data_IF_895013267761
#
_entry.id   IF_895013267761
#
_cell.length_a   1.000
_cell.length_b   1.000
_cell.length_c   1.000
_cell.angle_alpha   90.00
_cell.angle_beta   90.00
_cell.angle_gamma   90.00
#
_symmetry.space_group_name_H-M   'P 1'
#
loop_
_entity.id
_entity.type
_entity.pdbx_description
1 polymer ?
#
# COMPACT_ATOMS: atom_id res chain seq x y z
N UNK A 1 -23.71 0.51 -25.04
CA UNK A 1 -24.25 1.13 -24.18
C UNK A 1 -23.47 2.83 -24.85
N UNK A 2 -24.21 3.83 -24.27
CA UNK A 2 -23.44 5.44 -24.74
C UNK A 2 -23.00 5.71 -23.86
N UNK A 3 -22.34 6.89 -23.18
CA UNK A 3 -21.77 7.53 -22.18
C UNK A 3 -22.62 7.49 -21.58
N UNK A 4 -23.63 7.96 -21.51
CA UNK A 4 -24.60 8.22 -20.49
C UNK A 4 -25.55 6.83 -19.60
N UNK A 5 -25.05 5.73 -20.39
CA UNK A 5 -25.44 4.43 -19.60
C UNK A 5 -25.13 3.99 -18.85
N UNK A 6 -23.31 3.89 -19.30
CA UNK A 6 -22.09 3.71 -19.10
C UNK A 6 -22.02 4.34 -17.63
N UNK A 7 -22.43 5.74 -17.20
CA UNK A 7 -21.97 6.70 -16.49
C UNK A 7 -22.95 6.07 -15.29
N UNK A 8 -24.29 5.83 -15.70
CA UNK A 8 -25.46 5.83 -15.04
C UNK A 8 -25.34 4.11 -13.95
N UNK A 9 -24.20 3.25 -14.76
CA UNK A 9 -24.18 2.11 -14.75
C UNK A 9 -22.99 1.83 -13.81
N UNK A 10 -22.05 2.65 -14.03
CA UNK A 10 -21.18 2.99 -12.95
C UNK A 10 -21.45 3.25 -11.43
N UNK A 11 -22.25 4.44 -11.80
CA UNK A 11 -22.83 5.42 -10.47
C UNK A 11 -23.41 4.00 -9.78
N UNK A 12 -24.39 3.39 -10.32
CA UNK A 12 -25.16 2.39 -9.66
C UNK A 12 -24.31 1.48 -9.25
N UNK A 13 -22.80 1.44 -9.66
CA UNK A 13 -22.15 -0.08 -9.13
C UNK A 13 -21.67 0.89 -7.90
N UNK A 14 -21.10 1.87 -7.96
CA UNK A 14 -20.40 2.46 -6.82
C UNK A 14 -21.34 3.00 -5.62
N UNK A 15 -22.86 3.19 -5.66
CA UNK A 15 -23.45 2.86 -4.95
C UNK A 15 -24.00 1.69 -4.17
N UNK A 16 -24.19 0.59 -4.70
CA UNK A 16 -23.96 -1.02 -4.65
C UNK A 16 -22.95 -1.14 -4.05
N UNK A 17 -21.80 -0.91 -3.88
CA UNK A 17 -20.32 -1.36 -3.48
C UNK A 17 -19.24 -0.58 -2.20
N UNK A 18 -20.20 0.60 -2.61
CA UNK A 18 -19.15 1.92 -1.56
C UNK A 18 -19.92 2.08 -0.21
N UNK A 19 -20.83 0.84 0.15
CA UNK A 19 -21.38 1.06 1.75
C UNK A 19 -20.71 0.17 2.41
N UNK A 20 -20.77 0.60 3.72
CA UNK A 20 -20.03 0.34 5.07
C UNK A 20 -20.19 -1.37 5.06
N UNK A 21 -21.10 -2.06 5.02
CA UNK A 21 -20.81 -3.28 4.75
C UNK A 21 -20.23 -4.04 3.53
N UNK A 22 -19.98 -3.24 2.97
CA UNK A 22 -19.02 -3.67 1.56
C UNK A 22 -17.52 -4.00 2.39
N UNK A 23 -17.21 -3.00 3.39
CA UNK A 23 -16.15 -2.28 4.01
C UNK A 23 -15.69 -3.84 4.55
N UNK A 24 -16.23 -4.66 5.13
CA UNK A 24 -16.40 -5.80 6.25
C UNK A 24 -15.50 -6.87 5.79
N UNK A 25 -15.35 -6.78 4.35
CA UNK A 25 -15.05 -8.11 3.73
C UNK A 25 -14.23 -7.42 2.90
N UNK A 26 -13.77 -6.57 2.77
CA UNK A 26 -12.85 -5.10 2.07
C UNK A 26 -11.48 -5.37 2.51
N UNK A 27 -10.24 -5.80 2.08
CA UNK A 27 -9.44 -5.27 2.56
C UNK A 27 -8.90 -3.78 3.20
N UNK A 28 -9.42 -2.08 2.51
CA UNK A 28 -9.80 -1.56 3.12
C UNK A 28 -9.87 -1.16 4.91
N UNK A 29 -10.52 -2.05 5.28
CA UNK A 29 -11.09 -2.19 6.52
C UNK A 29 -9.73 -2.29 7.16
N UNK A 30 -8.58 -2.96 6.95
CA UNK A 30 -7.04 -3.05 7.41
C UNK A 30 -6.95 -1.41 8.15
N UNK A 31 -6.78 -0.23 7.21
CA UNK A 31 -6.78 1.22 7.17
C UNK A 31 -7.20 1.60 8.25
N UNK A 32 -9.06 1.32 7.89
CA UNK A 32 -9.78 1.55 9.11
C UNK A 32 -9.66 1.51 10.70
N UNK A 33 -8.77 0.60 10.84
CA UNK A 33 -8.75 0.05 12.43
C UNK A 33 -7.77 1.25 13.04
N UNK A 34 -7.41 2.03 12.53
CA UNK A 34 -6.40 3.13 12.60
C UNK A 34 -6.89 4.40 12.83
N UNK A 35 -6.52 5.19 13.70
CA UNK A 35 -6.89 7.01 13.88
C UNK A 35 -5.68 7.83 13.13
N UNK A 36 -4.78 7.26 13.26
CA UNK A 36 -2.86 7.84 13.16
C UNK A 36 -3.22 8.15 11.59
N UNK A 37 -2.94 9.52 10.72
CA UNK A 37 -2.41 9.26 9.43
C UNK A 37 -1.35 8.51 9.14
N UNK A 38 -0.35 8.56 9.75
CA UNK A 38 0.71 7.39 9.39
C UNK A 38 0.34 6.09 9.39
N UNK A 39 -0.19 5.39 10.78
CA UNK A 39 -0.71 4.32 10.44
C UNK A 39 -1.81 3.95 9.54
N UNK A 40 -2.77 4.89 8.90
CA UNK A 40 -3.29 4.41 8.18
C UNK A 40 -2.81 4.02 6.59
N UNK A 41 -1.57 5.11 6.36
CA UNK A 41 -0.91 5.75 5.10
C UNK A 41 -0.37 4.06 5.26
N UNK A 42 0.69 3.34 6.11
CA UNK A 42 1.19 2.30 6.17
C UNK A 42 0.75 1.54 6.03
N UNK A 43 -0.37 1.03 6.80
CA UNK A 43 -1.35 -0.10 6.98
C UNK A 43 -1.93 0.00 4.93
N UNK A 44 -2.39 1.15 4.61
CA UNK A 44 -2.92 0.89 3.66
C UNK A 44 -2.03 1.08 2.51
N UNK A 45 -1.05 1.10 1.94
CA UNK A 45 -0.11 0.82 0.98
C UNK A 45 0.12 -1.04 1.78
N UNK A 46 0.48 -1.04 2.69
CA UNK A 46 1.05 -2.75 3.01
C UNK A 46 -0.16 -3.88 2.72
N UNK A 47 -1.17 -3.48 3.04
CA UNK A 47 -2.36 -4.28 2.98
C UNK A 47 -2.66 -3.83 0.99
N UNK A 48 -2.54 -3.07 0.25
CA UNK A 48 -2.63 -2.67 -1.04
C UNK A 48 -1.77 -3.82 -1.66
N UNK A 49 -0.38 -3.50 -1.13
CA UNK A 49 1.00 -4.36 -1.86
C UNK A 49 0.38 -5.95 -1.57
N UNK A 50 -0.28 -6.27 -0.61
CA UNK A 50 -0.62 -7.87 -0.93
C UNK A 50 -2.60 -8.11 -1.01
N UNK A 51 -2.99 -7.44 -1.59
CA UNK A 51 -4.59 -7.25 -2.34
C UNK A 51 -4.69 -7.86 -3.49
N UNK A 52 -4.03 -9.04 -3.86
CA UNK A 52 -4.13 -9.95 -4.97
C UNK A 52 -4.48 -11.31 -4.57
N UNK A 53 -5.44 -11.48 -5.11
CA UNK A 53 -5.46 -13.20 -4.62
C UNK A 53 -6.94 -13.60 -4.58
N UNK A 54 -7.02 -14.86 -3.35
CA UNK A 54 -8.57 -14.57 -2.93
C UNK A 54 -8.49 -14.37 -1.35
N UNK A 55 -9.61 -13.02 -1.24
CA UNK A 55 -9.97 -12.41 -0.62
C UNK A 55 -10.14 -12.64 0.51
N UNK A 56 -10.24 -14.11 1.34
CA UNK A 56 -10.08 -14.75 2.57
C UNK A 56 -8.48 -14.42 3.11
N UNK A 57 -7.46 -14.76 1.92
CA UNK A 57 -6.60 -15.00 2.63
C UNK A 57 -5.64 -13.66 2.16
N UNK A 58 -6.51 -12.53 1.38
CA UNK A 58 -5.78 -11.34 1.77
C UNK A 58 -6.15 -10.89 3.11
N UNK A 59 -7.17 -10.69 3.25
CA UNK A 59 -7.81 -10.75 4.59
C UNK A 59 -7.26 -10.85 6.05
N UNK A 60 -6.66 -12.45 5.64
CA UNK A 60 -5.95 -12.79 7.36
C UNK A 60 -4.73 -12.49 6.94
N UNK A 61 -3.65 -12.09 5.93
CA UNK A 61 -2.44 -11.67 6.01
C UNK A 61 -2.37 -10.37 5.79
N UNK A 62 -3.24 -9.72 5.84
CA UNK A 62 -2.79 -8.13 6.51
C UNK A 62 -3.10 -7.58 7.58
N UNK A 63 -4.41 -8.84 8.10
CA UNK A 63 -4.50 -8.79 9.81
C UNK A 63 -2.77 -8.95 10.48
N UNK A 64 -2.63 -10.28 10.06
CA UNK A 64 -1.34 -10.74 10.35
C UNK A 64 0.27 -9.79 9.80
N UNK A 65 -0.12 -9.19 9.25
CA UNK A 65 1.01 -8.33 8.60
C UNK A 65 0.86 -6.96 9.70
N UNK A 66 -0.24 -6.77 10.02
CA UNK A 66 -0.69 -5.53 11.12
C UNK A 66 -0.19 -6.49 12.62
N UNK A 67 -0.24 -7.30 13.31
CA UNK A 67 0.29 -8.01 14.11
C UNK A 67 1.71 -8.06 14.24
N UNK A 68 2.69 -7.88 13.33
CA UNK A 68 3.74 -8.29 12.73
C UNK A 68 3.97 -7.33 13.08
N UNK A 69 3.42 -5.83 12.83
CA UNK A 69 3.84 -4.33 13.18
C UNK A 69 3.30 -4.38 14.58
N UNK A 70 3.18 -4.85 14.98
CA UNK A 70 2.52 -4.47 16.74
C UNK A 70 1.55 -3.75 17.60
N UNK A 71 0.24 -3.62 16.05
CA UNK A 71 -0.98 -2.77 15.42
C UNK A 71 -0.60 -1.79 15.63
N UNK A 72 0.89 -0.93 15.28
CA UNK A 72 1.04 0.27 15.65
C UNK A 72 2.58 0.79 14.37
N UNK A 73 2.11 0.51 13.34
CA UNK A 73 2.76 0.16 11.17
C UNK A 73 3.81 1.30 11.89
N UNK A 74 3.32 2.91 12.33
CA UNK A 74 4.58 3.85 12.48
C UNK A 74 5.22 3.72 13.18
N UNK A 75 5.02 3.47 14.31
CA UNK A 75 6.56 3.29 15.45
C UNK A 75 7.00 2.31 15.24
N UNK A 76 6.65 1.14 14.60
CA UNK A 76 7.46 0.15 14.28
C UNK A 76 8.47 -0.07 12.97
N UNK A 77 7.96 0.67 11.76
CA UNK A 77 8.45 1.52 10.95
C UNK A 77 9.42 2.61 11.43
N UNK A 78 9.45 3.30 12.36
CA UNK A 78 10.37 3.84 12.93
C UNK A 78 11.52 3.45 13.51
N UNK A 79 11.16 2.97 14.76
CA UNK A 79 11.51 2.41 15.81
C UNK A 79 12.36 1.21 15.75
N UNK A 80 11.97 0.21 14.69
CA UNK A 80 12.24 -1.26 14.95
C UNK A 80 14.13 -1.75 14.90
N UNK A 81 14.29 -2.39 15.80
CA UNK A 81 15.34 -3.52 15.64
C UNK A 81 15.91 -4.12 14.73
N UNK A 82 17.12 -4.14 14.30
CA UNK A 82 17.61 -5.45 13.53
C UNK A 82 16.87 -6.51 14.17
N UNK A 83 16.58 -7.07 15.03
CA UNK A 83 15.70 -8.74 15.44
C UNK A 83 14.02 -8.31 15.46
N UNK A 84 13.66 -6.96 14.96
CA UNK A 84 12.32 -7.43 14.72
C UNK A 84 12.41 -7.28 13.25
N UNK A 85 13.31 -6.97 12.55
CA UNK A 85 12.93 -7.02 11.16
C UNK A 85 13.14 -9.42 10.40
N UNK A 86 13.58 -9.77 11.58
CA UNK A 86 14.38 -10.86 11.63
C UNK A 86 12.51 -11.70 11.39
N UNK A 87 11.75 -11.12 12.62
CA UNK A 87 10.53 -11.73 12.77
C UNK A 87 9.46 -11.67 11.37
N UNK A 88 9.92 -10.75 10.63
CA UNK A 88 9.36 -10.76 9.06
C UNK A 88 9.86 -11.64 8.49
N UNK A 89 10.59 -11.89 8.64
CA UNK A 89 11.55 -13.06 7.67
C UNK A 89 10.76 -14.13 6.87
N UNK A 90 9.62 -15.06 7.40
CA UNK A 90 8.50 -15.99 7.15
C UNK A 90 7.43 -15.24 7.01
N UNK A 91 7.22 -14.27 6.55
CA UNK A 91 5.99 -13.54 6.17
C UNK A 91 5.99 -13.99 4.79
N UNK A 92 4.88 -14.80 4.41
CA UNK A 92 4.40 -15.16 2.49
C UNK A 92 3.37 -14.91 2.25
N UNK A 93 3.37 -14.17 1.14
CA UNK A 93 2.15 -13.65 0.72
C UNK A 93 1.78 -13.73 -0.61
N UNK A 94 1.07 -15.26 -1.59
CA UNK A 94 1.73 -15.40 -2.88
C UNK A 94 3.27 -15.22 -3.44
N UNK A 95 3.62 -14.31 -4.26
CA UNK A 95 5.09 -13.73 -4.58
C UNK A 95 5.78 -12.86 -4.10
N UNK A 96 5.20 -12.16 -3.02
CA UNK A 96 5.84 -11.51 -1.66
C UNK A 96 5.95 -12.28 -0.59
N UNK A 97 7.63 -11.61 -0.66
CA UNK A 97 8.10 -12.55 0.93
C UNK A 97 8.39 -11.74 1.58
N UNK A 98 9.02 -12.37 2.68
CA UNK A 98 9.27 -11.35 3.85
C UNK A 98 10.84 -10.83 3.30
N UNK A 99 11.78 -11.47 2.69
CA UNK A 99 12.95 -10.40 2.14
C UNK A 99 11.91 -9.06 1.89
N UNK A 100 10.98 -8.90 0.91
CA UNK A 100 10.32 -8.22 0.20
C UNK A 100 10.01 -7.28 1.41
N UNK A 101 9.04 -7.82 2.51
CA UNK A 101 8.73 -7.06 3.78
C UNK A 101 9.16 -6.19 4.36
N UNK A 102 10.59 -6.78 4.46
CA UNK A 102 11.53 -6.68 5.13
C UNK A 102 12.92 -4.47 4.56
N UNK A 103 12.65 -5.53 3.22
CA UNK A 103 12.68 -3.71 2.35
C UNK A 103 11.83 -2.66 2.50
N UNK A 104 10.60 -3.31 2.32
CA UNK A 104 9.30 -2.47 2.49
C UNK A 104 9.60 -1.50 3.97
N UNK A 105 9.85 -2.14 4.64
CA UNK A 105 9.82 -1.55 6.28
C UNK A 105 10.88 -0.62 5.93
N UNK A 106 12.01 -1.03 5.55
CA UNK A 106 13.36 0.06 5.76
C UNK A 106 13.14 1.20 4.81
N UNK A 107 12.84 0.77 3.57
CA UNK A 107 11.76 2.05 2.72
C UNK A 107 11.27 2.98 3.31
N UNK A 108 10.09 2.46 3.71
CA UNK A 108 8.81 3.19 4.96
C UNK A 108 9.73 4.12 5.71
N UNK A 109 10.35 4.00 6.39
CA UNK A 109 11.49 4.39 7.37
C UNK A 109 12.60 5.52 6.95
N UNK A 110 12.67 4.97 5.51
CA UNK A 110 13.78 6.35 4.99
C UNK A 110 12.64 7.17 4.58
N UNK A 111 11.85 6.73 4.19
CA UNK A 111 10.42 8.01 3.32
C UNK A 111 10.27 8.96 4.62
N UNK A 112 9.76 8.39 5.59
CA UNK A 112 9.18 8.88 7.09
C UNK A 112 10.15 9.88 7.19
N UNK A 113 11.55 9.45 6.97
CA UNK A 113 12.34 10.56 7.91
C UNK A 113 12.80 11.80 6.75
N UNK A 114 13.25 11.13 5.47
CA UNK A 114 14.40 12.02 4.76
C UNK A 114 13.07 12.46 3.85
N UNK A 115 11.52 12.34 3.42
CA UNK A 115 10.47 13.01 3.17
C UNK A 115 9.60 13.44 3.46
N UNK A 116 9.12 12.89 4.88
CA UNK A 116 8.57 13.83 5.42
C UNK A 116 7.15 12.52 5.60
N UNK A 117 7.04 11.24 4.58
CA UNK A 117 6.10 10.11 4.53
C UNK A 117 5.26 10.44 3.72
N UNK A 118 4.57 9.56 3.06
CA UNK A 118 3.94 9.04 2.18
C UNK A 118 3.45 9.97 0.95
N UNK A 119 2.12 11.04 1.91
CA UNK A 119 1.09 11.61 1.52
C UNK A 119 2.31 13.11 0.96
N UNK A 120 3.00 13.52 1.90
CA UNK A 120 4.10 14.78 1.74
C UNK A 120 5.24 14.54 -0.29
N UNK A 121 5.35 13.23 -0.15
CA UNK A 121 5.35 13.19 -1.51
C UNK A 121 4.79 13.32 -2.70
N UNK A 122 3.06 12.38 -2.18
CA UNK A 122 1.89 12.51 -3.17
C UNK A 122 1.71 14.14 -3.37
N UNK A 123 1.58 14.71 -2.70
CA UNK A 123 1.18 16.29 -2.22
C UNK A 123 2.32 17.17 -3.00
N UNK A 124 3.22 17.04 -2.94
CA UNK A 124 4.46 17.90 -3.82
C UNK A 124 4.53 17.19 -5.08
N UNK A 125 4.18 16.26 -5.27
CA UNK A 125 5.05 15.91 -6.97
C UNK A 125 3.13 15.52 -7.75
N UNK A 126 1.69 15.43 -7.09
CA UNK A 126 0.73 15.25 -7.57
C UNK A 126 0.27 16.58 -8.64
N UNK A 127 -0.37 16.39 -9.89
CA UNK A 127 -0.57 17.45 -10.31
C UNK A 127 -2.15 17.39 -10.80
N UNK A 128 -3.12 18.34 -11.16
CA UNK A 128 -4.43 18.71 -11.15
C UNK A 128 -5.36 17.50 -11.55
N UNK A 129 -4.41 16.64 -12.63
CA UNK A 129 -5.03 15.86 -13.43
C UNK A 129 -4.33 14.82 -13.03
N UNK A 130 -2.99 14.50 -13.15
CA UNK A 130 -2.57 13.14 -12.53
C UNK A 130 -2.22 12.87 -11.27
N UNK A 131 -2.10 11.74 -11.16
CA UNK A 131 -0.65 11.40 -9.91
C UNK A 131 0.10 10.22 -10.63
N UNK A 132 0.43 9.84 -12.22
CA UNK A 132 1.23 9.95 -12.68
C UNK A 132 2.97 10.23 -12.04
N UNK A 133 3.34 11.68 -11.95
CA UNK A 133 4.46 12.23 -11.25
C UNK A 133 4.69 11.68 -9.71
N UNK A 134 3.74 12.06 -9.56
CA UNK A 134 3.54 11.20 -7.19
C UNK A 134 4.18 9.97 -7.29
N UNK A 135 3.48 9.46 -8.26
CA UNK A 135 3.57 7.86 -8.22
C UNK A 135 5.12 7.52 -8.88
N UNK A 136 6.02 7.96 -9.96
CA UNK A 136 6.97 7.66 -10.30
C UNK A 136 7.98 8.66 -9.47
N UNK A 137 7.94 10.02 -8.51
CA UNK A 137 8.52 9.95 -7.18
C UNK A 137 8.86 9.26 -6.04
N UNK A 138 7.65 8.81 -5.66
CA UNK A 138 7.24 7.54 -4.61
C UNK A 138 8.09 6.45 -4.97
N UNK A 139 8.01 5.56 -6.25
CA UNK A 139 8.79 4.66 -6.18
C UNK A 139 10.69 5.15 -6.40
N UNK A 140 10.88 6.24 -6.94
CA UNK A 140 12.28 6.49 -6.48
C UNK A 140 12.79 6.74 -5.68
N UNK A 141 12.12 7.26 -4.19
CA UNK A 141 12.34 7.38 -3.03
C UNK A 141 11.84 6.08 -2.59
N UNK A 142 11.56 5.19 -2.96
CA UNK A 142 10.87 3.45 -1.78
C UNK A 142 11.97 2.75 -2.67
N UNK A 143 13.04 3.16 -3.89
CA UNK A 143 13.43 2.04 -4.52
C UNK A 143 15.52 2.54 -3.87
N UNK A 144 15.38 3.77 -2.94
CA UNK A 144 17.02 4.58 -3.43
C UNK A 144 17.27 3.22 -2.25
N UNK A 145 17.30 2.51 -1.78
CA UNK A 145 18.09 1.94 -0.42
C UNK A 145 18.33 0.85 -1.78
N UNK A 146 19.26 0.03 -1.17
CA UNK A 146 20.12 -1.31 -1.74
C UNK A 146 19.24 -2.20 -1.80
N UNK A 147 18.81 -3.02 -2.79
CA UNK A 147 17.62 -4.21 -2.62
C UNK A 147 17.68 -5.25 -3.57
N UNK A 148 16.66 -6.36 -3.83
CA UNK A 148 16.52 -7.22 -4.20
C UNK A 148 16.04 -7.12 -5.54
N UNK A 149 16.28 -6.90 -6.87
CA UNK A 149 15.31 -7.08 -8.24
C UNK A 149 14.40 -7.06 -8.12
N UNK A 150 14.18 -8.37 -7.54
CA UNK A 150 12.69 -9.32 -7.34
C UNK A 150 11.53 -8.05 -6.85
N UNK A 151 11.93 -7.21 -5.96
CA UNK A 151 11.23 -6.62 -4.67
C UNK A 151 10.57 -5.56 -5.88
N UNK A 152 11.38 -5.21 -6.76
CA UNK A 152 10.78 -4.14 -7.83
C UNK A 152 9.17 -3.96 -8.14
N UNK A 153 9.25 -5.30 -8.50
CA UNK A 153 7.76 -5.83 -9.22
C UNK A 153 6.44 -5.65 -8.19
N UNK A 154 6.67 -5.24 -6.76
CA UNK A 154 5.62 -5.25 -5.94
C UNK A 154 5.37 -3.42 -5.97
N UNK A 155 5.71 -2.92 -6.46
CA UNK A 155 5.36 -1.34 -6.29
C UNK A 155 5.65 -0.67 -8.19
N UNK A 156 4.23 -0.25 -8.31
CA UNK A 156 3.89 0.07 -9.51
C UNK A 156 4.54 1.15 -10.29
N UNK A 157 5.20 1.08 -11.06
CA UNK A 157 5.67 2.77 -12.14
C UNK A 157 4.57 3.09 -13.51
N UNK A 158 3.93 4.36 -13.64
CA UNK A 158 2.56 3.91 -14.56
C UNK A 158 3.73 4.53 -15.61
N UNK A 159 5.16 5.59 -15.48
CA UNK A 159 5.88 5.78 -16.53
C UNK A 159 6.95 4.63 -17.19
N UNK A 160 7.08 3.57 -16.66
CA UNK A 160 7.06 2.55 -17.07
C UNK A 160 5.99 1.34 -18.29
N UNK A 161 5.02 2.22 -18.13
CA UNK A 161 3.69 1.01 -19.14
C UNK A 161 3.25 0.05 -17.73
N UNK A 162 3.39 0.14 -16.96
CA UNK A 162 2.59 -0.99 -15.80
C UNK A 162 1.52 0.40 -15.23
N UNK A 163 0.34 -0.57 -15.63
CA UNK A 163 -1.04 -0.44 -14.93
C UNK A 163 -0.67 0.20 -13.67
N UNK A 164 -0.46 1.42 -13.08
CA UNK A 164 -0.27 1.70 -11.49
C UNK A 164 -2.05 1.79 -11.07
N UNK A 165 -2.63 1.07 -11.09
CA UNK A 165 -4.06 0.78 -10.88
C UNK A 165 -4.08 0.65 -9.36
N UNK A 166 -2.84 -0.12 -8.98
CA UNK A 166 -3.04 -0.37 -7.18
C UNK A 166 -2.32 0.72 -6.40
N UNK A 167 -1.78 2.10 -6.94
CA UNK A 167 -1.48 3.12 -6.13
C UNK A 167 -2.36 4.43 -6.20
N UNK A 168 -2.97 4.06 -7.82
CA UNK A 168 -4.00 5.19 -8.09
C UNK A 168 -5.42 4.85 -7.85
N UNK A 169 -5.24 3.97 -6.91
CA UNK A 169 -7.16 3.58 -6.30
C UNK A 169 -7.55 3.90 -4.74
N UNK A 170 -6.73 4.58 -4.32
CA UNK A 170 -6.62 4.60 -2.43
C UNK A 170 -6.97 5.98 -2.62
#
# INVERSE_FOLDING_TARGET
MNKSELKSFLDFKVEQYNTSHFIETDPIQIPHQFSKKENIEIAGFLTATIAWGNRKSILKNADRLMELLDRSPYDFVINHSPADLEKLENFVHRTFQGIDLQYFIKALKNIYLNYGGIEKIFSTYAEERSLQPAIHHFKQAFFELPHARRTEKHVSDPQKNSAAKRINMS
#
